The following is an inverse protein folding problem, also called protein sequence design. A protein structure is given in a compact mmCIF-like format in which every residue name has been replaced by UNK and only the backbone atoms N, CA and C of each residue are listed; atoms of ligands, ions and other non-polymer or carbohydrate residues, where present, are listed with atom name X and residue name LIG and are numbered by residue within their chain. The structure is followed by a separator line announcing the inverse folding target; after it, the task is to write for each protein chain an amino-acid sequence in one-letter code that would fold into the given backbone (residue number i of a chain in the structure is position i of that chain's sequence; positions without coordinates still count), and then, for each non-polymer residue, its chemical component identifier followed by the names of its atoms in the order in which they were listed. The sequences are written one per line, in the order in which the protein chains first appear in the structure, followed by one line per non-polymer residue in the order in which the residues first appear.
data_IF_392451641976
#
_entry.id   IF_392451641976
#
_cell.length_a   1.000
_cell.length_b   1.000
_cell.length_c   1.000
_cell.angle_alpha   90.00
_cell.angle_beta   90.00
_cell.angle_gamma   90.00
#
_symmetry.space_group_name_H-M   'P 1'
#
loop_
_entity.id
_entity.type
_entity.pdbx_description
1 polymer ?
#
# COMPACT_ATOMS: atom_id res chain seq x y z
N UNK A 1 -21.66 14.69 -37.47
CA UNK A 1 -21.14 13.74 -36.18
C UNK A 1 -21.23 12.39 -35.53
N UNK A 2 -20.19 11.66 -35.84
CA UNK A 2 -20.36 10.43 -36.23
C UNK A 2 -20.38 9.41 -34.49
N UNK A 3 -21.89 9.00 -34.66
CA UNK A 3 -22.38 8.29 -32.75
C UNK A 3 -21.24 7.30 -32.61
N UNK A 4 -20.56 6.82 -33.54
CA UNK A 4 -19.43 5.92 -32.69
C UNK A 4 -18.60 6.68 -32.00
N UNK A 5 -18.35 8.11 -32.77
CA UNK A 5 -17.30 8.72 -32.05
C UNK A 5 -17.51 9.28 -30.55
N UNK A 6 -18.59 9.15 -30.44
CA UNK A 6 -19.46 9.92 -29.28
C UNK A 6 -19.59 8.92 -28.18
N UNK A 7 -19.66 7.43 -28.92
CA UNK A 7 -19.02 6.17 -28.15
C UNK A 7 -18.27 5.59 -27.14
N UNK A 8 -17.16 5.86 -28.30
CA UNK A 8 -15.95 5.92 -27.68
C UNK A 8 -15.22 7.18 -26.47
N UNK A 9 -15.71 8.14 -26.69
CA UNK A 9 -16.07 9.19 -25.87
C UNK A 9 -16.15 9.09 -24.24
N UNK A 10 -17.39 8.13 -24.34
CA UNK A 10 -18.72 8.06 -23.25
C UNK A 10 -17.82 6.71 -22.96
N UNK A 11 -17.31 5.39 -23.75
CA UNK A 11 -16.44 4.81 -23.10
C UNK A 11 -15.07 4.96 -22.16
N UNK A 12 -14.35 6.01 -23.03
CA UNK A 12 -13.04 6.52 -22.39
C UNK A 12 -13.48 7.43 -20.93
N UNK A 13 -14.49 7.90 -20.58
CA UNK A 13 -14.99 8.93 -19.77
C UNK A 13 -15.39 8.05 -18.25
N UNK A 14 -16.15 7.22 -19.07
CA UNK A 14 -16.45 5.85 -17.71
C UNK A 14 -15.16 5.22 -16.93
N UNK A 15 -14.45 4.68 -18.23
CA UNK A 15 -12.59 4.24 -17.24
C UNK A 15 -12.31 5.18 -16.83
N UNK A 16 -12.22 6.63 -16.86
CA UNK A 16 -11.71 7.26 -16.16
C UNK A 16 -11.92 7.86 -15.24
N UNK A 17 -13.33 7.58 -15.00
CA UNK A 17 -14.29 8.57 -14.14
C UNK A 17 -14.12 6.37 -12.47
N UNK A 18 -14.10 5.49 -13.03
CA UNK A 18 -13.70 4.46 -12.66
C UNK A 18 -12.61 4.41 -11.78
N UNK A 19 -11.29 5.03 -12.52
CA UNK A 19 -10.11 5.20 -11.78
C UNK A 19 -10.06 6.03 -10.66
N UNK A 20 -10.99 7.39 -11.21
CA UNK A 20 -10.50 8.53 -10.05
C UNK A 20 -11.69 8.08 -8.84
N UNK A 21 -12.89 7.32 -9.07
CA UNK A 21 -13.65 6.93 -8.16
C UNK A 21 -13.14 6.11 -6.89
N UNK A 22 -12.36 4.69 -7.48
CA UNK A 22 -11.80 4.12 -7.03
C UNK A 22 -10.17 4.77 -6.08
N UNK A 23 -9.83 5.58 -6.56
CA UNK A 23 -8.69 6.13 -6.09
C UNK A 23 -8.93 7.10 -4.67
N UNK A 24 -10.40 7.56 -5.10
CA UNK A 24 -11.35 8.15 -3.82
C UNK A 24 -11.68 6.87 -2.61
N UNK A 25 -12.20 6.28 -3.28
CA UNK A 25 -12.55 5.41 -2.25
C UNK A 25 -11.78 4.61 -1.56
N UNK A 26 -10.73 4.19 -2.04
CA UNK A 26 -9.35 3.62 -1.23
C UNK A 26 -8.89 4.66 -0.25
N UNK A 27 -8.67 5.84 -0.61
CA UNK A 27 -8.06 7.10 0.08
C UNK A 27 -9.07 7.54 1.42
N UNK A 28 -10.39 7.67 1.23
CA UNK A 28 -11.21 7.09 2.37
C UNK A 28 -11.04 6.39 3.43
N UNK A 29 -10.84 4.52 2.76
CA UNK A 29 -10.83 3.91 3.43
C UNK A 29 -9.34 3.49 4.56
N UNK A 30 -8.68 4.37 3.59
CA UNK A 30 -7.07 4.25 4.56
C UNK A 30 -7.27 5.71 5.62
N UNK A 31 -8.01 6.56 5.33
CA UNK A 31 -8.09 7.50 5.96
C UNK A 31 -8.87 7.18 7.82
N UNK A 32 -10.25 6.47 7.58
CA UNK A 32 -11.23 5.55 8.10
C UNK A 32 -9.98 5.00 8.90
N UNK A 33 -9.73 4.06 8.16
CA UNK A 33 -8.59 2.77 8.74
C UNK A 33 -8.00 3.65 10.23
N UNK A 34 -7.20 4.40 9.34
CA UNK A 34 -5.96 5.14 10.43
C UNK A 34 -7.22 5.55 11.71
N UNK A 35 -8.45 6.41 11.20
CA UNK A 35 -8.86 6.76 12.89
C UNK A 35 -9.45 6.06 13.70
N UNK A 36 -9.73 4.46 13.06
CA UNK A 36 -10.36 3.18 14.14
C UNK A 36 -8.99 2.69 14.59
N UNK A 37 -8.04 2.57 14.02
CA UNK A 37 -6.49 2.32 14.91
C UNK A 37 -6.24 3.32 15.74
N UNK A 38 -6.88 4.88 15.47
CA UNK A 38 -6.04 5.96 16.45
C UNK A 38 -4.15 5.77 15.90
N UNK A 39 -4.05 5.52 14.53
CA UNK A 39 -3.31 6.40 13.59
C UNK A 39 -3.43 7.82 13.04
N UNK A 40 -2.16 8.10 12.63
CA UNK A 40 -2.29 9.86 11.39
C UNK A 40 -1.93 9.61 10.09
N UNK A 41 -3.33 9.52 9.31
CA UNK A 41 -3.44 9.69 8.08
C UNK A 41 -2.39 11.20 7.81
N UNK A 42 -1.06 10.50 6.50
CA UNK A 42 0.11 11.75 6.54
C UNK A 42 -0.26 12.09 4.99
N UNK A 43 -1.09 11.08 4.36
CA UNK A 43 -0.84 11.57 2.77
C UNK A 43 0.05 10.93 1.48
N UNK A 44 0.85 11.45 0.87
CA UNK A 44 1.82 11.40 -0.07
C UNK A 44 3.01 11.53 0.48
N UNK A 45 3.70 11.25 1.72
CA UNK A 45 4.90 11.47 1.82
C UNK A 45 5.19 10.55 2.94
N UNK A 46 6.39 10.02 2.64
CA UNK A 46 6.69 9.02 3.52
C UNK A 46 7.35 9.31 4.80
N UNK A 47 7.57 8.85 6.07
CA UNK A 47 8.16 9.55 7.26
C UNK A 47 9.57 9.25 6.70
N UNK A 48 10.79 10.58 6.93
CA UNK A 48 12.17 10.32 7.21
C UNK A 48 12.47 8.71 7.71
N UNK A 49 11.90 8.75 8.93
CA UNK A 49 12.71 7.53 9.46
C UNK A 49 12.69 6.02 8.87
N UNK A 50 11.67 5.83 7.81
CA UNK A 50 11.14 4.65 7.24
C UNK A 50 12.63 4.66 5.78
N UNK A 51 13.45 3.67 6.16
CA UNK A 51 14.34 3.43 5.30
C UNK A 51 14.46 3.33 3.54
N UNK A 52 14.56 3.97 3.17
CA UNK A 52 14.52 3.71 1.58
C UNK A 52 15.65 2.82 0.81
N UNK A 53 16.83 4.07 1.64
CA UNK A 53 18.17 3.00 0.61
C UNK A 53 18.24 1.56 1.21
N UNK A 54 18.45 0.75 0.34
CA UNK A 54 18.82 -0.53 0.53
C UNK A 54 17.37 -1.20 0.36
N UNK A 55 16.25 -0.85 0.18
CA UNK A 55 15.16 -1.52 0.34
C UNK A 55 14.06 -1.38 -1.47
N UNK A 56 13.63 -2.52 -1.63
CA UNK A 56 12.61 -2.18 -2.97
C UNK A 56 11.86 -0.93 -2.87
N UNK A 57 11.48 -0.03 -1.78
CA UNK A 57 10.90 1.24 -1.54
C UNK A 57 11.59 2.10 -2.88
N UNK A 58 13.20 2.01 -2.73
CA UNK A 58 13.91 2.80 -3.35
C UNK A 58 13.78 3.00 -4.87
N UNK A 59 12.87 1.68 -5.93
CA UNK A 59 12.64 1.60 -6.98
C UNK A 59 10.86 1.99 -6.95
N UNK A 60 10.09 2.47 -6.23
CA UNK A 60 8.75 3.05 -6.51
C UNK A 60 8.92 4.43 -7.08
N UNK A 61 8.27 4.64 -8.05
CA UNK A 61 7.86 6.12 -8.11
C UNK A 61 7.30 7.18 -7.72
N UNK A 62 6.04 6.37 -7.18
CA UNK A 62 4.98 7.54 -6.30
C UNK A 62 4.49 6.74 -4.91
N UNK A 63 4.67 7.15 -3.92
CA UNK A 63 3.87 6.90 -2.75
C UNK A 63 2.70 7.82 -2.10
N UNK A 64 1.50 6.65 -2.16
CA UNK A 64 0.51 7.94 -1.58
C UNK A 64 -0.35 6.78 -0.65
N UNK A 65 -1.15 7.01 0.23
CA UNK A 65 -2.31 6.56 1.27
C UNK A 65 -1.64 6.58 2.98
N UNK A 66 -0.04 7.17 2.99
CA UNK A 66 0.29 6.90 3.97
C UNK A 66 -0.24 6.93 5.56
N UNK A 67 -0.20 6.15 6.36
CA UNK A 67 -0.76 6.34 7.59
C UNK A 67 0.84 6.10 8.48
N UNK A 68 0.67 6.44 9.56
CA UNK A 68 2.06 6.37 10.64
C UNK A 68 0.84 6.38 12.01
N UNK A 69 1.65 5.95 12.83
CA UNK A 69 1.12 5.66 14.33
C UNK A 69 1.79 4.19 15.09
N UNK A 70 1.60 3.95 16.19
CA UNK A 70 2.41 2.93 16.97
C UNK A 70 0.85 2.11 17.46
N UNK A 71 1.46 0.66 17.99
CA UNK A 71 0.44 -0.16 17.80
C UNK A 71 1.49 -1.18 18.85
N UNK A 72 1.05 -1.25 20.30
CA UNK A 72 2.05 -2.12 21.38
C UNK A 72 3.61 -1.86 21.53
N UNK A 73 3.61 -0.19 21.76
CA UNK A 73 4.77 0.28 21.56
C UNK A 73 6.19 0.13 20.26
N UNK A 74 5.28 -0.38 19.51
CA UNK A 74 6.08 -0.84 18.20
C UNK A 74 5.40 0.28 16.98
N UNK A 75 6.53 1.15 16.20
CA UNK A 75 5.43 2.20 15.58
C UNK A 75 5.57 1.28 14.11
N UNK A 76 4.51 1.43 13.18
CA UNK A 76 4.00 0.58 12.50
C UNK A 76 3.50 2.11 11.14
N UNK A 77 4.34 1.81 9.92
CA UNK A 77 3.79 2.92 8.67
C UNK A 77 3.68 1.90 7.62
N UNK A 78 2.10 2.04 7.25
CA UNK A 78 1.01 1.23 5.80
C UNK A 78 1.32 2.70 4.47
N UNK A 79 1.59 2.12 3.66
CA UNK A 79 1.14 3.06 2.68
C UNK A 79 0.67 2.13 1.57
N UNK A 80 0.24 2.96 0.45
CA UNK A 80 0.19 2.14 -1.20
C UNK A 80 1.26 2.78 -1.93
N UNK A 81 2.27 1.89 -2.73
CA UNK A 81 2.94 2.67 -3.29
C UNK A 81 2.97 2.30 -4.78
N UNK A 82 3.33 2.89 -5.67
CA UNK A 82 3.69 2.15 -7.34
C UNK A 82 5.20 1.98 -7.79
N UNK A 83 5.58 0.78 -8.56
CA UNK A 83 6.85 0.40 -8.91
C UNK A 83 6.96 0.55 -10.36
N UNK A 84 8.25 1.07 -10.72
CA UNK A 84 8.65 0.88 -12.21
C UNK A 84 7.39 2.16 -12.53
N UNK A 85 8.36 2.35 -13.76
CA UNK A 85 7.68 3.63 -15.02
C UNK A 85 7.17 3.15 -16.05
N UNK A 86 5.81 3.36 -16.32
CA UNK A 86 5.20 2.95 -17.70
C UNK A 86 4.73 1.71 -17.85
N UNK A 87 4.26 0.54 -18.78
CA UNK A 87 3.94 -0.30 -19.56
C UNK A 87 3.91 -1.42 -18.52
N UNK A 88 4.91 -1.33 -17.47
CA UNK A 88 5.06 -2.20 -16.23
C UNK A 88 4.65 -2.05 -15.04
N UNK A 89 4.53 -0.90 -14.52
CA UNK A 89 4.16 -0.22 -13.50
C UNK A 89 3.11 -1.31 -12.54
N UNK A 90 3.50 -1.44 -11.48
CA UNK A 90 1.98 -1.81 -10.77
C UNK A 90 2.08 -1.50 -9.12
N UNK A 91 1.02 -1.82 -8.68
CA UNK A 91 0.76 -1.29 -7.11
C UNK A 91 1.08 -2.23 -6.04
N UNK A 92 1.30 -1.77 -4.89
CA UNK A 92 1.16 -2.60 -3.94
C UNK A 92 1.29 -1.95 -2.71
N UNK A 93 0.41 -2.01 -1.31
CA UNK A 93 0.86 -1.84 -0.23
C UNK A 93 1.93 -2.02 0.46
N UNK A 94 2.43 -1.88 1.14
CA UNK A 94 3.69 -1.99 2.42
C UNK A 94 3.06 -1.80 3.46
N UNK A 95 3.63 -2.68 4.52
CA UNK A 95 3.67 -2.37 6.03
C UNK A 95 5.28 -2.03 6.34
N UNK A 96 5.49 -1.12 6.90
CA UNK A 96 6.88 -1.14 7.83
C UNK A 96 6.83 -0.99 8.85
N UNK A 97 7.46 -1.99 9.63
CA UNK A 97 7.18 -2.01 11.19
C UNK A 97 9.15 -1.33 11.94
N UNK A 98 9.08 -0.21 12.62
CA UNK A 98 10.00 -0.58 13.66
C UNK A 98 10.26 -1.42 14.75
N UNK A 99 10.88 -2.83 14.31
CA UNK A 99 11.14 -3.56 15.34
C UNK A 99 11.75 -4.54 14.53
N UNK A 100 12.64 -5.55 15.29
CA UNK A 100 13.70 -6.93 15.03
C UNK A 100 12.16 -7.57 14.29
N UNK A 101 12.23 -8.50 13.58
CA UNK A 101 11.54 -9.79 12.56
C UNK A 101 10.37 -10.34 14.17
N UNK A 102 11.20 -10.39 14.42
CA UNK A 102 10.12 -11.09 15.90
C UNK A 102 8.92 -10.34 16.35
N UNK A 103 9.08 -9.08 16.42
CA UNK A 103 7.92 -8.24 16.61
C UNK A 103 6.69 -8.65 15.38
N UNK A 104 6.94 -9.16 14.55
CA UNK A 104 6.16 -9.48 13.55
C UNK A 104 4.98 -10.83 14.23
N UNK A 105 4.37 -10.35 14.36
CA UNK A 105 3.36 -12.12 15.04
C UNK A 105 2.65 -13.28 13.85
N UNK A 106 2.91 -14.47 14.19
CA UNK A 106 2.66 -15.14 13.11
C UNK A 106 2.04 -15.08 11.96
N UNK A 107 1.16 -13.65 11.73
CA UNK A 107 0.19 -13.73 10.60
C UNK A 107 0.64 -13.07 9.73
N UNK A 108 2.05 -12.36 9.64
CA UNK A 108 3.34 -11.63 8.85
C UNK A 108 4.27 -12.35 8.16
N UNK A 109 4.40 -14.07 8.73
CA UNK A 109 5.10 -15.03 7.83
C UNK A 109 4.42 -15.72 7.17
N UNK A 110 3.08 -15.71 6.50
CA UNK A 110 2.17 -16.73 5.38
C UNK A 110 3.07 -16.24 4.51
N UNK A 111 3.07 -17.55 3.75
CA UNK A 111 3.98 -17.92 2.67
C UNK A 111 2.46 -17.03 1.57
N UNK A 112 3.69 -16.18 0.81
CA UNK A 112 3.13 -15.32 -0.58
C UNK A 112 3.44 -13.87 0.17
N UNK A 113 3.87 -13.30 0.88
CA UNK A 113 4.66 -12.19 1.12
C UNK A 113 5.98 -12.10 1.66
N UNK A 114 6.82 -10.90 0.67
CA UNK A 114 8.16 -10.72 0.76
C UNK A 114 8.77 -9.87 2.22
N UNK A 115 9.70 -10.59 2.92
CA UNK A 115 9.84 -9.29 4.02
C UNK A 115 11.53 -8.52 4.07
N UNK A 116 11.53 -7.45 4.28
CA UNK A 116 12.99 -7.18 4.06
C UNK A 116 13.51 -6.14 5.36
N UNK A 117 14.41 -6.40 5.74
CA UNK A 117 15.41 -5.37 7.11
C UNK A 117 16.33 -4.57 6.40
N UNK A 118 15.68 -3.36 6.90
CA UNK A 118 17.04 -2.11 6.96
C UNK A 118 16.28 -1.20 8.30
N UNK A 119 17.89 -0.92 8.91
CA UNK A 119 18.15 0.41 9.37
C UNK A 119 16.88 -0.02 10.42
N UNK A 120 16.89 -1.03 11.37
CA UNK A 120 15.58 -1.43 12.69
C UNK A 120 14.51 -1.89 11.71
N UNK A 121 13.76 -1.55 10.83
CA UNK A 121 12.65 -1.53 10.24
C UNK A 121 12.92 -2.80 9.25
N UNK A 122 11.50 -3.34 9.71
CA UNK A 122 11.41 -4.81 8.53
C UNK A 122 10.25 -4.61 7.93
N UNK A 123 9.89 -4.92 6.77
CA UNK A 123 9.19 -4.44 5.76
C UNK A 123 8.66 -5.21 4.77
N UNK A 124 7.50 -5.39 4.80
CA UNK A 124 6.81 -6.52 4.58
C UNK A 124 5.84 -5.56 3.04
N UNK A 125 5.55 -6.72 1.92
CA UNK A 125 4.97 -6.18 1.24
C UNK A 125 4.44 -7.45 0.59
N UNK A 126 3.30 -7.90 -0.07
CA UNK A 126 3.33 -8.41 -1.31
C UNK A 126 3.79 -8.68 -2.74
N UNK A 127 4.60 -9.55 -2.81
CA UNK A 127 5.64 -10.40 -4.40
C UNK A 127 4.71 -9.82 -5.46
N UNK A 128 5.48 -9.49 -6.37
CA UNK A 128 4.57 -9.45 -7.69
C UNK A 128 4.10 -10.91 -8.04
N UNK A 129 2.93 -11.22 -8.14
CA UNK A 129 2.45 -12.77 -8.66
C UNK A 129 2.39 -12.67 -10.66
N UNK A 130 3.32 -13.72 -10.85
CA UNK A 130 3.03 -13.66 -12.53
C UNK A 130 1.62 -14.42 -12.49
N UNK A 131 0.68 -13.15 -13.05
CA UNK A 131 -0.58 -13.29 -13.42
C UNK A 131 -1.25 -12.25 -14.45
N UNK A 132 -1.82 -12.51 -15.23
CA UNK A 132 -3.02 -11.27 -15.26
C UNK A 132 -4.03 -10.81 -14.39
N UNK A 133 -3.90 -10.70 -13.45
CA UNK A 133 -4.53 -9.76 -12.29
C UNK A 133 -3.74 -8.86 -12.33
N UNK A 134 -4.46 -7.73 -12.59
CA UNK A 134 -4.44 -6.36 -12.49
C UNK A 134 -4.20 -6.08 -10.84
N UNK A 135 -2.96 -6.71 -10.33
CA UNK A 135 -3.55 -6.92 -9.05
C UNK A 135 -3.16 -5.41 -8.15
N UNK A 136 -4.34 -5.21 -6.81
CA UNK A 136 -4.59 -3.96 -6.70
C UNK A 136 -4.37 -4.42 -5.58
N UNK A 137 -4.21 -2.88 -4.70
CA UNK A 137 -3.74 -2.84 -3.20
C UNK A 137 -4.22 -3.67 -2.28
N UNK A 138 -3.41 -4.32 -1.02
CA UNK A 138 -4.24 -5.35 -0.26
C UNK A 138 -5.04 -4.43 0.16
N UNK A 139 -6.39 -5.41 0.45
CA UNK A 139 -8.00 -5.17 0.85
C UNK A 139 -7.52 -4.54 2.33
N UNK A 140 -8.14 -3.66 2.87
CA UNK A 140 -8.45 -2.72 3.59
C UNK A 140 -8.48 -3.85 5.12
N UNK A 141 -9.07 -4.72 4.98
CA UNK A 141 -9.30 -5.55 5.84
C UNK A 141 -8.24 -6.34 6.87
N UNK A 142 -7.86 -6.56 5.36
CA UNK A 142 -6.10 -7.62 5.39
C UNK A 142 -5.55 -6.56 5.79
N UNK A 143 -5.30 -5.27 5.60
CA UNK A 143 -4.28 -4.56 5.66
C UNK A 143 -4.40 -4.11 7.66
N UNK A 144 -5.67 -4.38 7.98
CA UNK A 144 -5.74 -4.01 9.26
C UNK A 144 -5.73 -5.41 9.99
N UNK A 145 -6.08 -6.29 9.31
CA UNK A 145 -5.32 -7.55 10.51
C UNK A 145 -3.99 -7.85 10.77
N UNK A 146 -3.33 -7.07 9.58
CA UNK A 146 -2.15 -7.70 9.73
C UNK A 146 -1.32 -6.57 10.69
N UNK A 147 -1.66 -5.35 10.73
CA UNK A 147 -1.58 -4.30 11.50
C UNK A 147 -1.87 -4.48 13.04
N UNK A 148 -2.90 -4.82 13.13
CA UNK A 148 -3.70 -5.72 14.83
C UNK A 148 -3.13 -6.69 15.23
N UNK A 149 -1.85 -7.63 14.29
CA UNK A 149 -1.34 -8.63 14.67
C UNK A 149 0.38 -8.39 14.90
N UNK A 150 0.64 -6.67 14.78
CA UNK A 150 2.17 -6.14 15.65
C UNK A 150 2.04 -6.06 16.85
N UNK A 151 2.98 -7.37 17.37
CA UNK A 151 3.36 -7.05 18.59
C UNK A 151 2.52 -8.10 19.70
N UNK A 152 1.48 -8.85 18.81
CA UNK A 152 1.02 -10.28 19.56
C UNK A 152 1.70 -11.29 19.75
#
# INVERSE_FOLDING_TARGET
MNSEFALWIAFILCIVGLQIWSGWRRKRAMQKLANEIGFVYIGNTLPSSVPVAGTEIARTSSIWNVIDGERNGIRVVAFDCRFGAGKGSWRRTVIAVHAPRTAFGTVLLEPGFDTQEAAGWTIEFEPRRMGFSLQQLMDIEELEARIAAVGR
#
